data_IF_197283419659
#
_entry.id   IF_197283419659
#
_cell.length_a   1.000
_cell.length_b   1.000
_cell.length_c   1.000
_cell.angle_alpha   90.00
_cell.angle_beta   90.00
_cell.angle_gamma   90.00
#
_symmetry.space_group_name_H-M   'P 1'
#
loop_
_entity.id
_entity.type
_entity.pdbx_description
1 polymer ?
#
# COMPACT_ATOMS: atom_id res chain seq x y z
N UNK A 1 3.81 39.36 50.29
CA UNK A 1 3.40 38.58 49.17
C UNK A 1 3.49 37.90 48.87
N UNK A 2 3.40 36.45 48.77
CA UNK A 2 3.68 35.12 47.86
C UNK A 2 2.96 33.86 49.11
N UNK A 3 1.87 33.48 48.56
CA UNK A 3 1.39 32.05 49.28
C UNK A 3 0.52 32.50 48.57
N UNK A 4 0.18 31.37 47.68
CA UNK A 4 -0.94 30.86 46.58
C UNK A 4 -0.73 30.41 45.40
N UNK A 5 0.45 29.33 45.12
CA UNK A 5 0.77 28.16 43.96
C UNK A 5 0.65 26.96 44.66
N UNK A 6 0.68 26.65 45.71
CA UNK A 6 1.24 25.44 46.10
C UNK A 6 -0.24 24.36 46.33
N UNK A 7 -1.36 25.44 46.42
CA UNK A 7 -2.77 24.37 46.56
C UNK A 7 -3.56 24.08 45.66
N UNK A 8 -2.92 24.13 44.78
CA UNK A 8 -3.73 24.34 43.57
C UNK A 8 -3.72 22.69 42.76
N UNK A 9 -1.90 22.10 43.32
CA UNK A 9 -1.22 21.37 42.84
C UNK A 9 -1.76 19.89 43.54
N UNK A 10 -1.40 20.08 44.41
CA UNK A 10 -2.48 19.37 45.94
C UNK A 10 -3.50 18.57 45.53
N UNK A 11 -4.40 19.82 44.68
CA UNK A 11 -5.69 19.42 44.78
C UNK A 11 -6.20 18.61 43.33
N UNK A 12 -5.18 18.95 42.85
CA UNK A 12 -4.74 18.16 40.92
C UNK A 12 -4.60 16.66 41.66
N UNK A 13 -3.90 16.40 42.72
CA UNK A 13 -2.97 15.31 42.11
C UNK A 13 -4.17 14.19 43.78
N UNK A 14 -4.75 14.67 44.49
CA UNK A 14 -5.97 14.11 45.43
C UNK A 14 -6.98 13.78 44.64
N UNK A 15 -7.64 14.41 43.57
CA UNK A 15 -8.74 13.90 42.74
C UNK A 15 -8.34 12.92 41.81
N UNK A 16 -7.26 12.13 41.21
CA UNK A 16 -6.55 11.10 40.73
C UNK A 16 -6.29 9.94 41.52
N UNK A 17 -6.31 10.11 42.64
CA UNK A 17 -6.11 8.82 43.86
C UNK A 17 -7.70 8.37 44.36
N UNK A 18 -8.74 9.01 44.16
CA UNK A 18 -9.71 8.57 44.33
C UNK A 18 -10.58 7.61 42.87
N UNK A 19 -10.92 7.48 41.96
CA UNK A 19 -10.77 7.13 40.74
C UNK A 19 -10.36 5.87 40.69
N UNK A 20 -8.75 5.73 41.65
CA UNK A 20 -8.07 4.29 41.19
C UNK A 20 -8.31 3.01 42.63
N UNK A 21 -9.25 3.23 43.51
CA UNK A 21 -9.09 2.69 44.74
C UNK A 21 -10.31 1.44 44.90
N UNK A 22 -11.36 2.10 44.56
CA UNK A 22 -12.80 1.40 44.52
C UNK A 22 -12.68 -0.08 43.80
N UNK A 23 -11.77 -0.12 43.06
CA UNK A 23 -12.15 -1.51 41.54
C UNK A 23 -11.79 -2.72 42.39
N UNK A 24 -10.72 -2.54 43.64
CA UNK A 24 -10.28 -3.84 43.50
C UNK A 24 -11.09 -4.78 45.26
N UNK A 25 -12.23 -4.33 45.65
CA UNK A 25 -12.58 -5.56 46.32
C UNK A 25 -13.92 -6.39 46.40
N UNK A 26 -14.66 -5.74 44.92
CA UNK A 26 -15.76 -6.50 45.23
C UNK A 26 -15.94 -7.12 43.65
N UNK A 27 -16.12 -8.39 43.66
CA UNK A 27 -16.06 -9.67 42.58
C UNK A 27 -17.26 -9.55 41.23
N UNK A 28 -16.33 -9.84 40.02
CA UNK A 28 -17.34 -9.95 39.22
C UNK A 28 -18.59 -10.38 39.27
N UNK A 29 -19.36 -9.19 39.47
CA UNK A 29 -20.56 -9.30 38.51
C UNK A 29 -20.47 -8.21 37.00
N UNK A 30 -20.93 -8.85 35.86
CA UNK A 30 -21.48 -7.44 34.42
C UNK A 30 -22.53 -6.44 35.12
N UNK A 31 -22.14 -5.96 35.69
CA UNK A 31 -23.41 -4.46 35.75
C UNK A 31 -23.24 -3.75 34.78
N UNK A 32 -24.21 -3.74 33.71
CA UNK A 32 -24.36 -2.71 32.57
C UNK A 32 -24.18 -1.33 33.45
N UNK A 33 -23.29 -0.63 32.92
CA UNK A 33 -23.07 0.89 33.77
C UNK A 33 -23.77 1.54 32.67
N UNK A 34 -24.43 2.23 33.03
CA UNK A 34 -25.61 3.65 32.89
C UNK A 34 -25.21 4.17 32.08
N UNK A 35 -26.49 4.52 30.99
CA UNK A 35 -25.78 5.11 29.71
C UNK A 35 -26.04 6.66 29.88
N UNK A 36 -24.71 7.45 30.13
CA UNK A 36 -24.51 8.66 29.56
C UNK A 36 -24.50 8.68 27.94
N UNK A 37 -25.39 9.41 27.75
CA UNK A 37 -25.89 9.06 26.22
C UNK A 37 -24.35 9.01 25.31
N UNK A 38 -23.93 7.17 24.56
CA UNK A 38 -23.41 7.44 24.06
C UNK A 38 -23.28 8.15 22.48
N UNK A 39 -22.02 8.23 21.77
CA UNK A 39 -21.13 8.33 20.46
C UNK A 39 -22.54 8.69 19.42
N UNK A 40 -23.06 7.66 19.59
CA UNK A 40 -24.31 7.64 18.55
C UNK A 40 -25.62 8.60 18.89
N UNK A 41 -25.58 8.99 20.15
CA UNK A 41 -26.71 10.04 20.58
C UNK A 41 -26.25 11.61 20.16
N UNK A 42 -24.88 12.10 20.01
CA UNK A 42 -24.30 13.02 19.91
C UNK A 42 -24.21 13.67 17.86
N UNK A 43 -23.88 15.15 18.43
CA UNK A 43 -23.76 15.83 16.84
C UNK A 43 -22.42 15.23 16.68
N UNK A 44 -21.79 15.36 15.52
CA UNK A 44 -20.49 14.34 14.71
C UNK A 44 -19.40 15.70 15.32
N UNK A 45 -19.86 16.90 15.54
CA UNK A 45 -19.08 17.56 16.11
C UNK A 45 -18.87 17.67 17.58
N UNK A 46 -19.94 17.60 18.84
CA UNK A 46 -20.07 16.83 19.97
C UNK A 46 -19.07 15.42 20.28
N UNK A 47 -19.16 14.79 19.59
CA UNK A 47 -18.67 13.08 19.20
C UNK A 47 -17.10 13.33 19.05
N UNK A 48 -16.68 14.28 17.98
CA UNK A 48 -15.21 14.28 17.86
C UNK A 48 -14.68 15.27 19.24
N UNK A 49 -15.39 15.98 19.90
CA UNK A 49 -14.93 16.60 20.74
C UNK A 49 -14.60 15.25 21.68
N UNK A 50 -15.56 14.55 22.32
CA UNK A 50 -15.68 13.53 23.05
C UNK A 50 -14.03 12.57 22.63
N UNK A 51 -14.35 12.50 21.24
CA UNK A 51 -12.78 11.49 20.40
C UNK A 51 -11.57 12.45 20.75
N UNK A 52 -11.33 13.75 20.95
CA UNK A 52 -10.29 14.93 21.42
C UNK A 52 -9.20 13.80 21.33
N UNK A 53 -8.85 13.17 22.48
CA UNK A 53 -7.97 12.68 23.28
C UNK A 53 -7.44 11.57 22.31
N UNK A 54 -8.41 10.85 21.96
CA UNK A 54 -8.07 9.66 21.27
C UNK A 54 -7.17 9.86 19.94
N UNK A 55 -7.96 11.21 19.27
CA UNK A 55 -7.43 11.58 17.98
C UNK A 55 -6.13 12.63 18.40
N UNK A 56 -5.83 13.22 19.28
CA UNK A 56 -4.56 14.05 19.68
C UNK A 56 -3.22 13.00 20.00
N UNK A 57 -4.20 11.62 20.21
CA UNK A 57 -2.99 10.86 20.78
C UNK A 57 -3.02 9.53 19.22
N UNK A 58 -3.64 10.03 18.21
CA UNK A 58 -3.69 9.15 16.94
C UNK A 58 -3.70 7.60 17.08
N UNK A 59 -5.03 7.24 18.28
CA UNK A 59 -4.77 5.94 18.36
C UNK A 59 -5.98 5.87 17.90
N UNK A 60 -5.59 5.68 16.22
CA UNK A 60 -6.88 4.89 15.35
C UNK A 60 -7.19 3.54 15.58
N UNK A 61 -6.78 2.83 16.21
CA UNK A 61 -7.78 1.17 16.69
C UNK A 61 -8.84 1.60 17.63
N UNK A 62 -8.65 2.57 18.88
CA UNK A 62 -9.47 3.07 19.95
C UNK A 62 -10.65 3.84 19.36
N UNK A 63 -10.11 4.52 18.29
CA UNK A 63 -11.15 5.65 17.69
C UNK A 63 -11.98 4.71 17.46
N UNK A 64 -11.67 3.28 16.26
CA UNK A 64 -12.33 2.50 15.56
C UNK A 64 -13.54 2.02 16.66
N UNK A 65 -12.75 1.22 17.85
CA UNK A 65 -13.23 0.52 18.60
C UNK A 65 -14.62 1.53 19.39
N UNK A 66 -14.61 2.77 19.82
CA UNK A 66 -15.04 3.58 20.22
C UNK A 66 -16.40 3.55 19.40
N UNK A 67 -16.21 3.71 17.89
CA UNK A 67 -17.58 4.16 16.97
C UNK A 67 -17.71 2.24 16.34
N UNK A 68 -17.60 0.99 17.29
CA UNK A 68 -18.16 -0.04 17.05
C UNK A 68 -19.51 -0.28 17.09
N UNK A 69 -20.10 0.11 18.23
CA UNK A 69 -21.88 0.51 18.78
C UNK A 69 -22.24 1.66 18.00
N UNK A 70 -21.58 2.21 17.18
CA UNK A 70 -22.50 3.13 16.90
C UNK A 70 -23.20 2.97 15.42
N UNK A 71 -24.31 3.16 15.21
CA UNK A 71 -24.85 3.00 13.89
C UNK A 71 -23.84 3.78 12.50
N UNK A 72 -23.72 2.73 11.52
CA UNK A 72 -23.01 3.17 9.92
C UNK A 72 -22.88 4.47 9.59
N UNK A 73 -24.33 5.08 9.42
CA UNK A 73 -24.28 6.21 8.98
C UNK A 73 -24.23 7.56 9.51
N UNK A 74 -24.05 7.24 10.99
CA UNK A 74 -23.78 7.92 12.39
C UNK A 74 -22.19 7.68 12.48
N UNK A 75 -21.54 6.90 12.33
CA UNK A 75 -19.95 6.51 12.57
C UNK A 75 -19.79 7.45 11.13
N UNK A 76 -19.73 7.32 9.84
CA UNK A 76 -19.37 8.23 8.88
C UNK A 76 -19.48 9.23 8.60
N UNK A 77 -20.68 10.00 9.41
CA UNK A 77 -20.74 11.25 9.69
C UNK A 77 -20.17 11.98 10.84
N UNK A 78 -19.59 11.17 11.88
CA UNK A 78 -18.34 11.32 12.84
C UNK A 78 -17.08 11.29 12.21
N UNK A 79 -16.64 10.26 11.28
CA UNK A 79 -15.22 10.52 10.79
C UNK A 79 -15.25 11.56 9.20
N UNK A 80 -15.94 11.80 9.25
CA UNK A 80 -16.45 12.78 8.53
C UNK A 80 -15.94 14.08 9.06
N UNK A 81 -16.57 14.55 9.77
CA UNK A 81 -16.16 15.33 10.90
C UNK A 81 -14.83 15.82 11.27
N UNK A 82 -14.21 14.13 11.96
CA UNK A 82 -13.07 14.33 12.29
C UNK A 82 -11.64 14.27 10.97
N UNK A 83 -12.21 13.87 9.47
CA UNK A 83 -10.99 14.40 8.51
C UNK A 83 -11.06 16.20 7.93
N UNK A 84 -12.33 16.60 8.14
CA UNK A 84 -12.65 18.03 7.96
C UNK A 84 -12.01 19.11 9.12
N UNK A 85 -12.20 18.72 10.32
CA UNK A 85 -12.08 19.62 11.21
C UNK A 85 -10.29 19.82 10.96
N UNK A 86 -10.03 20.90 11.37
CA UNK A 86 -8.81 21.96 11.10
C UNK A 86 -8.25 21.62 12.53
N UNK A 87 -8.80 20.96 13.63
CA UNK A 87 -7.89 20.73 15.12
C UNK A 87 -7.78 19.20 14.80
N UNK A 88 -8.42 18.43 13.74
CA UNK A 88 -8.07 17.34 14.23
C UNK A 88 -6.11 16.74 14.06
N UNK A 89 -5.69 16.34 14.67
CA UNK A 89 -4.37 15.75 14.57
C UNK A 89 -3.76 14.55 13.97
N UNK A 90 -4.97 14.10 13.11
CA UNK A 90 -4.94 12.56 12.89
C UNK A 90 -3.81 13.43 11.49
N UNK A 91 -3.26 12.09 10.63
CA UNK A 91 -2.48 12.23 9.45
C UNK A 91 -3.54 11.79 8.34
N UNK A 92 -2.93 11.88 7.06
CA UNK A 92 -4.11 11.80 6.11
C UNK A 92 -3.73 9.65 6.04
N UNK A 93 -2.48 9.08 6.56
CA UNK A 93 -2.38 8.04 6.84
C UNK A 93 -3.29 7.72 7.78
N UNK A 94 -3.09 8.43 9.12
CA UNK A 94 -4.49 7.58 10.11
C UNK A 94 -5.97 7.89 9.48
N UNK A 95 -6.56 8.95 9.20
CA UNK A 95 -7.41 8.77 8.47
C UNK A 95 -7.53 7.90 7.58
N UNK A 96 -7.12 7.36 6.80
CA UNK A 96 -6.82 5.90 5.85
C UNK A 96 -7.40 4.93 6.35
N UNK A 97 -6.72 4.47 7.65
CA UNK A 97 -6.45 3.72 8.17
C UNK A 97 -7.54 3.73 8.80
N UNK A 98 -7.74 4.75 9.67
CA UNK A 98 -9.08 4.68 10.20
C UNK A 98 -10.59 4.06 9.30
N UNK A 99 -10.49 4.81 8.15
CA UNK A 99 -11.97 4.53 7.21
C UNK A 99 -11.59 2.81 7.11
N UNK A 100 -10.32 2.22 6.91
CA UNK A 100 -10.23 0.88 6.79
C UNK A 100 -10.48 0.08 8.22
N UNK A 101 -10.01 0.23 9.17
CA UNK A 101 -10.47 0.21 10.40
C UNK A 101 -12.07 -0.06 10.28
N UNK A 102 -12.69 0.77 10.26
CA UNK A 102 -14.15 0.83 10.12
C UNK A 102 -15.05 0.26 9.40
N UNK A 103 -14.31 -0.24 7.90
CA UNK A 103 -15.00 -0.85 7.15
C UNK A 103 -14.86 -2.48 7.03
N UNK A 104 -13.75 -2.82 7.99
CA UNK A 104 -13.32 -4.47 8.58
C UNK A 104 -14.31 -4.34 9.71
N UNK A 105 -15.19 -4.01 10.31
CA UNK A 105 -16.32 -4.59 11.28
C UNK A 105 -17.39 -4.71 10.71
N UNK A 106 -17.46 -4.50 9.74
CA UNK A 106 -18.50 -4.85 8.62
C UNK A 106 -18.40 -5.65 7.06
N UNK A 107 -17.63 -7.30 7.94
CA UNK A 107 -17.08 -8.01 6.62
C UNK A 107 -18.39 -8.27 5.83
N UNK A 108 -18.03 -8.43 4.40
CA UNK A 108 -18.86 -8.66 3.43
C UNK A 108 -20.28 -8.43 3.34
N UNK A 109 -20.33 -7.15 4.00
CA UNK A 109 -21.41 -6.15 3.94
C UNK A 109 -20.74 -4.63 3.27
N UNK A 110 -21.54 -5.20 1.84
CA UNK A 110 -20.81 -3.71 1.02
C UNK A 110 -21.41 -2.82 0.88
N UNK A 111 -22.03 -2.22 1.67
CA UNK A 111 -23.46 -1.22 1.55
C UNK A 111 -22.63 -0.33 2.54
N UNK A 112 -22.40 -1.13 3.68
CA UNK A 112 -21.64 -0.64 5.36
C UNK A 112 -20.50 -0.26 4.96
N UNK A 113 -19.53 -1.32 4.43
CA UNK A 113 -18.02 -0.55 3.84
C UNK A 113 -18.34 0.23 2.43
N UNK A 114 -19.35 0.56 1.44
CA UNK A 114 -19.11 1.60 0.71
C UNK A 114 -19.75 3.14 1.60
N UNK A 115 -20.09 2.90 2.99
CA UNK A 115 -20.34 4.42 3.50
C UNK A 115 -19.01 5.15 3.73
N UNK A 116 -17.72 4.15 4.45
CA UNK A 116 -16.51 4.62 4.75
C UNK A 116 -15.98 4.66 3.63
N UNK A 117 -15.77 4.09 2.60
CA UNK A 117 -14.98 4.40 1.34
C UNK A 117 -15.54 5.65 0.75
N UNK A 118 -16.64 5.90 0.50
CA UNK A 118 -16.86 6.83 -0.08
C UNK A 118 -16.28 8.45 0.58
N UNK A 119 -16.19 7.82 2.15
CA UNK A 119 -15.50 8.99 2.39
C UNK A 119 -14.08 9.62 1.69
N UNK A 120 -12.96 8.34 1.38
CA UNK A 120 -11.98 8.63 -0.03
C UNK A 120 -12.42 9.74 -1.04
N UNK A 121 -13.41 9.24 -1.67
CA UNK A 121 -14.29 9.62 -2.48
C UNK A 121 -14.26 11.69 -2.76
N UNK A 122 -14.95 11.96 -1.66
CA UNK A 122 -15.06 12.88 -1.03
C UNK A 122 -14.18 14.17 -0.50
N UNK A 123 -12.98 13.22 -0.34
CA UNK A 123 -12.21 14.13 0.73
C UNK A 123 -10.89 14.33 -0.35
N UNK A 124 -10.59 15.33 -1.22
CA UNK A 124 -9.08 15.10 -2.17
C UNK A 124 -8.43 14.75 -1.58
N UNK A 125 -7.94 15.94 -0.45
CA UNK A 125 -6.43 15.33 0.35
C UNK A 125 -6.37 14.32 0.55
N UNK A 126 -7.32 13.00 0.70
CA UNK A 126 -6.69 11.67 1.01
C UNK A 126 -5.99 11.08 -0.38
N UNK A 127 -6.54 11.81 -1.31
CA UNK A 127 -5.53 11.35 -2.78
C UNK A 127 -4.21 11.53 -2.99
N UNK A 128 -4.22 12.93 -2.78
CA UNK A 128 -3.13 14.02 -3.21
C UNK A 128 -2.11 13.62 -2.13
N UNK A 129 -0.42 13.89 -2.59
CA UNK A 129 0.71 14.17 -2.11
C UNK A 129 1.20 13.08 -1.20
N UNK A 130 0.49 11.84 -1.11
CA UNK A 130 1.74 11.15 -0.09
C UNK A 130 1.82 9.23 -0.89
N UNK A 131 1.77 8.64 -0.12
CA UNK A 131 1.53 7.33 -0.52
C UNK A 131 0.43 6.58 -1.05
N UNK A 132 0.08 5.97 -2.16
CA UNK A 132 -1.03 5.69 -2.53
C UNK A 132 -2.00 4.80 -1.80
N UNK A 133 -3.49 4.43 -2.07
CA UNK A 133 -3.97 4.26 -0.74
C UNK A 133 -4.10 3.00 -0.67
N UNK A 134 -4.01 2.42 -2.24
CA UNK A 134 -3.91 0.72 -2.33
C UNK A 134 -2.39 0.41 -1.04
N UNK A 135 -1.16 1.28 -1.18
CA UNK A 135 -0.18 0.50 -0.62
C UNK A 135 -0.41 0.79 0.41
N UNK A 136 -0.73 1.72 1.08
CA UNK A 136 -1.47 2.15 2.10
C UNK A 136 -1.74 0.93 3.21
N UNK A 137 -2.76 0.76 2.31
CA UNK A 137 -4.08 -0.38 2.96
C UNK A 137 -2.97 -1.77 3.09
N UNK A 138 -2.14 -2.16 1.94
CA UNK A 138 -1.50 -3.47 1.69
C UNK A 138 -0.42 -3.57 3.45
N UNK A 139 -0.13 -2.25 3.72
CA UNK A 139 1.04 -2.27 4.19
C UNK A 139 0.80 -2.61 5.83
N UNK A 140 -0.52 -1.66 6.43
CA UNK A 140 -0.89 -1.64 7.62
C UNK A 140 -1.56 -2.61 7.81
N UNK A 141 -2.12 -2.51 9.25
CA UNK A 141 -2.71 -3.85 10.03
C UNK A 141 -3.99 -3.91 9.24
N UNK A 142 -4.36 -2.92 8.59
CA UNK A 142 -5.43 -3.49 7.93
C UNK A 142 -5.47 -4.29 6.95
N UNK A 143 -4.66 -4.54 5.56
CA UNK A 143 -4.24 -5.25 4.89
C UNK A 143 -5.45 -5.79 3.92
N UNK A 144 -6.40 -6.26 5.18
CA UNK A 144 -7.42 -7.51 4.62
C UNK A 144 -8.49 -6.83 4.11
N UNK A 145 -8.76 -5.03 4.09
CA UNK A 145 -9.58 -4.50 3.59
C UNK A 145 -9.01 -4.45 1.89
N UNK A 146 -7.96 -4.42 1.32
CA UNK A 146 -7.92 -4.31 0.00
C UNK A 146 -8.73 -4.62 -0.69
N UNK A 147 -9.14 -6.39 -0.60
CA UNK A 147 -10.53 -7.10 -1.18
C UNK A 147 -11.17 -6.20 -1.40
N UNK A 148 -12.69 -5.40 -0.26
CA UNK A 148 -13.76 -4.76 0.00
C UNK A 148 -13.18 -3.87 -0.80
N UNK A 149 -12.04 -2.96 -0.33
CA UNK A 149 -11.78 -1.69 -1.59
C UNK A 149 -11.60 -1.84 -2.09
N UNK A 150 -11.14 -3.30 -3.40
CA UNK A 150 -11.25 -2.99 -5.08
C UNK A 150 -12.61 -3.23 -5.71
N UNK A 151 -13.41 -3.65 -5.00
CA UNK A 151 -14.95 -4.24 -5.21
C UNK A 151 -15.63 -3.21 -5.68
N UNK A 152 -15.23 -2.16 -4.01
CA UNK A 152 -16.11 -1.01 -4.08
C UNK A 152 -15.84 -0.27 -5.24
N UNK A 153 -14.75 -0.31 -5.44
CA UNK A 153 -13.53 1.18 -6.67
C UNK A 153 -14.25 0.30 -7.95
N UNK A 154 -13.98 -0.93 -7.96
CA UNK A 154 -14.73 -1.31 -9.33
C UNK A 154 -16.02 -1.34 -9.34
N UNK A 155 -16.91 -1.57 -8.50
CA UNK A 155 -19.08 -1.08 -8.65
C UNK A 155 -18.84 0.42 -9.07
N UNK A 156 -18.06 1.27 -7.88
CA UNK A 156 -18.25 2.69 -8.10
C UNK A 156 -17.71 3.60 -8.67
N UNK A 157 -16.75 3.43 -9.25
CA UNK A 157 -15.18 4.19 -9.33
C UNK A 157 -14.46 3.72 -10.01
N UNK A 158 -14.70 3.07 -11.33
CA UNK A 158 -14.20 2.55 -12.16
C UNK A 158 -12.57 3.40 -12.09
N UNK A 159 -12.68 4.34 -12.60
CA UNK A 159 -12.18 6.03 -13.50
C UNK A 159 -10.96 6.00 -11.79
N UNK A 160 -11.42 5.97 -11.03
CA UNK A 160 -10.32 5.76 -9.51
C UNK A 160 -9.83 4.75 -9.39
N UNK A 161 -10.56 3.42 -9.58
CA UNK A 161 -9.78 2.23 -9.28
C UNK A 161 -8.36 2.28 -10.46
N UNK A 162 -9.06 2.97 -11.41
CA UNK A 162 -7.37 2.38 -12.65
C UNK A 162 -6.60 3.33 -12.40
N UNK A 163 -6.76 4.97 -11.80
CA UNK A 163 -5.89 5.68 -11.67
C UNK A 163 -4.97 4.92 -9.64
N UNK A 164 -5.67 4.49 -8.87
CA UNK A 164 -5.40 4.33 -7.60
C UNK A 164 -4.12 2.51 -7.82
N UNK A 165 -5.16 2.35 -8.81
CA UNK A 165 -3.67 1.08 -9.39
C UNK A 165 -2.23 1.84 -9.77
N UNK A 166 -2.71 2.16 -10.31
CA UNK A 166 -1.81 3.18 -11.47
C UNK A 166 -0.13 3.48 -10.60
N UNK A 167 -0.94 4.34 -9.43
CA UNK A 167 -0.06 5.42 -8.72
C UNK A 167 0.87 4.08 -7.50
N UNK A 168 -0.35 3.63 -7.08
CA UNK A 168 0.44 2.29 -6.04
C UNK A 168 1.07 1.30 -7.41
N UNK A 169 1.07 0.54 -8.10
CA UNK A 169 2.23 0.07 -9.25
C UNK A 169 3.44 0.70 -9.18
N UNK A 170 2.86 2.27 -9.88
CA UNK A 170 4.66 3.30 -10.13
C UNK A 170 5.53 3.20 -8.74
N UNK A 171 4.86 3.75 -7.57
CA UNK A 171 5.02 3.44 -6.21
C UNK A 171 5.92 2.32 -5.77
N UNK A 172 5.17 0.94 -5.83
CA UNK A 172 5.82 0.14 -5.62
C UNK A 172 7.50 -0.46 -6.36
N UNK A 173 7.21 0.08 -7.84
CA UNK A 173 8.47 -0.05 -8.86
C UNK A 173 9.40 1.37 -8.20
N UNK A 174 9.16 2.30 -8.03
CA UNK A 174 9.86 3.19 -7.71
C UNK A 174 10.46 3.21 -6.45
N UNK A 175 9.90 2.80 -4.99
CA UNK A 175 10.87 2.54 -4.24
C UNK A 175 11.19 0.94 -4.27
N UNK A 176 10.92 0.00 -4.93
CA UNK A 176 11.23 -1.36 -4.80
C UNK A 176 10.15 -2.20 -3.58
N UNK A 177 9.44 -2.16 -3.40
CA UNK A 177 8.22 -2.19 -2.79
C UNK A 177 7.52 -3.81 -3.28
N UNK A 178 8.38 -5.42 -3.37
CA UNK A 178 8.08 -6.47 -3.91
C UNK A 178 7.00 -7.13 -2.70
N UNK A 179 7.32 -7.23 -1.49
CA UNK A 179 6.52 -7.79 -1.03
C UNK A 179 5.07 -7.27 -0.51
N UNK A 180 4.88 -5.49 -0.47
CA UNK A 180 3.26 -4.90 -0.77
C UNK A 180 3.13 -5.21 -2.82
N UNK A 181 3.29 -5.06 -3.09
CA UNK A 181 3.23 -5.67 -4.31
C UNK A 181 2.53 -7.07 -4.81
N UNK A 182 3.17 -8.09 -4.02
CA UNK A 182 2.60 -9.78 -3.97
C UNK A 182 1.65 -9.66 -3.36
N UNK A 183 1.47 -8.85 -1.83
CA UNK A 183 0.10 -9.07 -1.25
C UNK A 183 -0.72 -8.25 -2.00
N UNK A 184 -0.59 -6.83 -2.45
CA UNK A 184 -1.65 -6.76 -3.15
C UNK A 184 -2.51 -7.50 -4.21
N UNK A 185 -2.02 -8.45 -4.86
CA UNK A 185 -1.83 -9.42 -6.39
C UNK A 185 -2.76 -10.54 -5.72
N UNK A 186 -2.38 -10.94 -4.34
CA UNK A 186 -3.40 -12.03 -3.79
C UNK A 186 -4.08 -11.66 -3.23
N UNK A 187 -4.48 -10.06 -3.41
CA UNK A 187 -5.62 -9.57 -2.71
C UNK A 187 -6.20 -8.98 -3.60
N UNK A 188 -6.09 -9.42 -5.05
CA UNK A 188 -6.99 -9.28 -6.70
C UNK A 188 -6.46 -8.20 -7.36
N UNK A 189 -5.69 -7.28 -6.69
CA UNK A 189 -4.98 -6.19 -8.29
C UNK A 189 -4.48 -6.92 -9.06
N UNK A 190 -5.16 -7.33 -9.74
CA UNK A 190 -4.96 -8.00 -11.30
C UNK A 190 -4.22 -7.00 -11.88
N UNK A 191 -3.17 -7.85 -12.83
CA UNK A 191 -2.30 -6.74 -14.08
C UNK A 191 -2.66 -7.35 -15.55
N UNK A 192 -2.99 -6.65 -16.22
CA UNK A 192 -2.79 -6.97 -17.72
C UNK A 192 -1.77 -7.35 -18.12
N UNK A 193 -1.30 -8.48 -18.85
CA UNK A 193 0.02 -8.71 -19.54
C UNK A 193 0.63 -7.31 -20.01
N UNK A 194 0.28 -6.77 -21.04
CA UNK A 194 0.81 -5.03 -21.39
C UNK A 194 1.06 -4.62 -20.04
N UNK A 195 0.33 -4.12 -19.36
CA UNK A 195 0.61 -3.34 -18.31
C UNK A 195 1.78 -4.30 -17.37
N UNK A 196 1.98 -5.70 -16.98
CA UNK A 196 2.95 -5.95 -17.03
C UNK A 196 4.17 -6.13 -17.61
N UNK A 197 3.86 -5.61 -18.80
CA UNK A 197 5.24 -5.87 -19.61
C UNK A 197 6.09 -4.10 -19.28
N UNK A 198 4.95 -3.31 -19.13
CA UNK A 198 5.33 -1.73 -19.29
C UNK A 198 6.08 -1.96 -17.95
N UNK A 199 5.21 -2.63 -16.70
CA UNK A 199 6.12 -2.84 -15.37
C UNK A 199 7.29 -3.36 -15.15
N UNK A 200 7.54 -4.42 -16.40
CA UNK A 200 8.92 -5.10 -16.07
C UNK A 200 10.08 -4.11 -16.53
N UNK A 201 9.50 -3.71 -17.37
CA UNK A 201 10.79 -2.54 -18.13
C UNK A 201 11.17 -1.48 -17.08
N UNK A 202 10.15 -0.96 -16.31
CA UNK A 202 10.32 -0.19 -15.68
C UNK A 202 11.15 -0.58 -14.36
N UNK A 203 10.83 -1.85 -14.02
CA UNK A 203 11.32 -2.39 -12.94
C UNK A 203 12.89 -2.73 -13.29
N UNK A 204 13.07 -2.84 -14.26
CA UNK A 204 14.55 -3.65 -14.76
C UNK A 204 15.33 -2.32 -15.03
N UNK A 205 14.78 -1.09 -15.75
CA UNK A 205 15.41 0.28 -15.71
C UNK A 205 15.74 1.05 -14.47
N UNK A 206 15.14 0.92 -13.37
CA UNK A 206 14.84 1.35 -11.80
C UNK A 206 15.96 0.22 -11.44
N UNK A 207 16.50 -0.90 -11.24
CA UNK A 207 17.38 -1.68 -11.44
C UNK A 207 17.15 -1.98 -9.97
N UNK A 208 15.78 -2.54 -9.95
CA UNK A 208 15.22 -3.13 -9.04
C UNK A 208 15.32 -4.85 -8.75
N UNK A 209 14.67 -5.48 -7.31
CA UNK A 209 15.26 -7.03 -7.11
C UNK A 209 14.44 -7.84 -8.68
N UNK A 210 15.26 -8.57 -8.68
CA UNK A 210 14.53 -9.87 -9.63
C UNK A 210 13.45 -10.17 -9.31
N UNK A 211 13.44 -10.53 -8.34
CA UNK A 211 11.64 -11.05 -7.54
C UNK A 211 10.60 -10.28 -8.45
N UNK A 212 11.23 -8.98 -9.08
CA UNK A 212 10.23 -8.30 -10.31
C UNK A 212 10.02 -8.75 -11.03
N UNK A 213 10.87 -9.80 -12.09
CA UNK A 213 11.08 -10.09 -13.10
C UNK A 213 10.56 -11.17 -13.36
N UNK A 214 10.51 -12.19 -12.37
CA UNK A 214 10.33 -13.55 -12.08
C UNK A 214 8.63 -13.37 -11.84
N UNK A 215 8.08 -12.40 -11.23
CA UNK A 215 6.78 -12.42 -10.47
C UNK A 215 5.67 -11.75 -12.32
N UNK A 216 6.52 -10.28 -12.52
CA UNK A 216 5.76 -9.70 -13.78
C UNK A 216 5.69 -11.00 -15.02
N UNK A 217 7.00 -11.92 -14.92
CA UNK A 217 6.53 -12.61 -16.14
C UNK A 217 5.89 -14.08 -15.99
N UNK A 218 5.99 -14.01 -14.62
CA UNK A 218 4.55 -15.19 -14.25
C UNK A 218 2.75 -14.58 -14.29
N UNK A 219 2.61 -13.24 -14.63
CA UNK A 219 1.74 -12.65 -14.59
C UNK A 219 1.62 -12.44 -16.23
N UNK A 220 2.38 -12.78 -16.93
CA UNK A 220 2.28 -12.47 -18.25
C UNK A 220 3.33 -11.70 -19.15
N UNK A 221 3.78 -10.60 -18.17
CA UNK A 221 5.33 -9.92 -19.47
C UNK A 221 5.62 -10.50 -20.18
N UNK A 222 5.75 -9.55 -21.33
CA UNK A 222 6.57 -9.77 -22.47
C UNK A 222 8.22 -9.46 -22.52
N UNK A 223 8.93 -10.69 -21.99
CA UNK A 223 10.14 -10.46 -21.42
C UNK A 223 10.92 -10.22 -22.82
N UNK A 224 10.74 -10.05 -23.63
CA UNK A 224 11.65 -9.49 -25.12
C UNK A 224 11.14 -8.16 -25.33
N UNK A 225 9.87 -7.69 -24.88
CA UNK A 225 9.73 -6.45 -25.45
C UNK A 225 10.50 -5.31 -25.82
N UNK A 226 10.25 -4.56 -26.43
CA UNK A 226 11.33 -3.34 -26.89
C UNK A 226 11.08 -2.58 -26.52
N UNK A 227 11.42 -1.66 -25.54
CA UNK A 227 11.22 -0.04 -25.58
C UNK A 227 11.75 1.07 -26.31
N UNK A 228 11.07 1.30 -27.02
CA UNK A 228 11.47 2.49 -27.68
C UNK A 228 11.61 2.05 -28.83
N UNK A 229 12.19 1.09 -29.67
CA UNK A 229 12.84 0.59 -30.55
C UNK A 229 14.72 0.42 -30.26
N UNK A 230 15.13 0.28 -29.17
CA UNK A 230 16.46 -0.09 -28.79
C UNK A 230 16.82 -0.74 -27.81
N UNK A 231 16.22 -0.84 -26.85
CA UNK A 231 16.39 -1.82 -25.46
C UNK A 231 15.55 -3.13 -25.63
N UNK A 232 15.51 -3.70 -24.97
CA UNK A 232 15.29 -5.15 -24.06
C UNK A 232 15.81 -5.16 -22.85
N UNK A 233 14.69 -5.70 -21.74
CA UNK A 233 15.19 -5.70 -20.34
C UNK A 233 16.39 -6.52 -20.15
N UNK A 234 16.62 -7.40 -20.84
CA UNK A 234 18.20 -7.88 -21.13
C UNK A 234 19.49 -7.40 -21.20
N UNK A 235 18.85 -6.19 -22.44
CA UNK A 235 19.94 -5.36 -22.33
C UNK A 235 20.49 -4.21 -21.82
N UNK A 236 19.13 -3.72 -21.28
CA UNK A 236 18.90 -2.72 -20.14
C UNK A 236 19.93 -3.39 -19.13
N UNK A 237 19.01 -4.58 -18.15
CA UNK A 237 19.99 -5.18 -16.74
C UNK A 237 21.31 -5.38 -16.86
N UNK A 238 22.36 -5.34 -18.42
CA UNK A 238 23.50 -5.46 -18.65
C UNK A 238 24.10 -4.27 -18.84
N UNK A 239 23.54 -3.23 -19.09
CA UNK A 239 24.09 -2.07 -18.67
C UNK A 239 23.96 -1.21 -17.40
N UNK A 240 23.29 -1.54 -16.64
CA UNK A 240 22.87 -1.58 -15.14
C UNK A 240 23.97 -2.76 -14.51
N UNK A 241 24.57 -3.60 -15.04
CA UNK A 241 25.57 -5.12 -14.34
C UNK A 241 24.95 -5.58 -13.80
N UNK A 242 23.79 -5.33 -13.67
CA UNK A 242 23.08 -6.29 -12.12
C UNK A 242 22.66 -8.09 -12.58
N UNK A 243 23.92 -8.38 -12.16
CA UNK A 243 24.06 -10.23 -12.17
C UNK A 243 23.21 -10.61 -11.95
N UNK A 244 21.88 -10.33 -10.91
CA UNK A 244 20.94 -11.00 -10.32
C UNK A 244 19.96 -10.79 -11.56
N UNK A 245 19.45 -9.71 -11.54
CA UNK A 245 18.34 -8.94 -12.96
C UNK A 245 18.91 -10.05 -14.02
N UNK A 246 20.31 -9.79 -14.30
CA UNK A 246 20.45 -10.53 -15.62
C UNK A 246 20.07 -11.66 -15.57
N UNK A 247 20.54 -12.87 -15.02
CA UNK A 247 20.01 -14.38 -14.52
C UNK A 247 18.63 -14.41 -14.21
N UNK A 248 17.89 -14.06 -13.83
CA UNK A 248 15.99 -14.03 -13.75
C UNK A 248 15.46 -13.59 -15.12
N UNK A 249 16.26 -12.76 -15.97
CA UNK A 249 15.48 -12.37 -17.34
C UNK A 249 16.12 -13.55 -18.11
N UNK A 250 17.33 -13.94 -18.28
CA UNK A 250 17.89 -15.02 -19.09
C UNK A 250 16.97 -16.53 -18.51
N UNK A 251 16.96 -16.76 -17.11
CA UNK A 251 15.93 -17.98 -16.57
C UNK A 251 14.59 -17.57 -17.44
N UNK A 252 13.95 -16.17 -16.96
CA UNK A 252 12.99 -16.22 -17.62
C UNK A 252 12.57 -16.33 -19.14
N UNK A 253 13.46 -16.23 -19.71
CA UNK A 253 13.55 -16.09 -21.54
C UNK A 253 13.74 -17.49 -22.06
N UNK A 254 14.35 -18.36 -21.12
CA UNK A 254 14.54 -19.77 -21.62
C UNK A 254 13.12 -20.66 -20.88
N UNK A 255 12.49 -20.03 -19.93
CA UNK A 255 11.30 -20.98 -20.13
C UNK A 255 10.38 -20.59 -20.73
N UNK A 256 10.10 -19.34 -21.12
CA UNK A 256 9.45 -18.80 -21.97
C UNK A 256 9.18 -19.02 -23.70
N UNK A 257 10.76 -19.04 -23.80
CA UNK A 257 11.11 -19.58 -25.56
C UNK A 257 10.40 -21.41 -25.63
N UNK A 258 9.46 -21.23 -26.96
CA UNK A 258 9.30 -22.41 -27.18
C UNK A 258 10.19 -23.46 -27.76
N UNK A 259 11.22 -23.10 -28.35
CA UNK A 259 12.22 -23.76 -28.26
C UNK A 259 14.08 -22.86 -27.96
N UNK A 260 15.18 -23.99 -28.00
CA UNK A 260 16.23 -23.70 -28.18
C UNK A 260 16.68 -22.51 -29.22
N UNK A 261 16.02 -21.89 -30.36
CA UNK A 261 16.37 -21.24 -31.53
C UNK A 261 15.64 -20.07 -30.80
N UNK A 262 14.39 -20.38 -30.85
CA UNK A 262 13.57 -18.96 -29.90
C UNK A 262 14.54 -17.68 -28.90
N UNK A 263 14.79 -18.93 -27.82
CA UNK A 263 15.75 -18.91 -26.88
C UNK A 263 17.27 -18.26 -27.27
N UNK A 264 17.75 -18.59 -28.12
CA UNK A 264 19.23 -18.01 -28.52
C UNK A 264 18.60 -16.59 -29.58
N UNK A 265 17.99 -16.59 -30.36
CA UNK A 265 17.55 -15.29 -31.13
C UNK A 265 17.32 -14.27 -30.14
N UNK A 266 16.45 -14.47 -28.85
CA UNK A 266 16.31 -13.48 -27.77
C UNK A 266 17.29 -12.89 -26.87
N UNK A 267 17.99 -13.81 -26.89
CA UNK A 267 19.45 -13.38 -26.05
C UNK A 267 20.59 -12.56 -27.20
N UNK A 268 20.40 -12.87 -28.22
CA UNK A 268 21.06 -12.25 -29.04
C UNK A 268 20.58 -11.06 -29.92
N UNK A 269 19.26 -10.58 -29.14
CA UNK A 269 18.57 -9.24 -29.91
C UNK A 269 19.50 -8.42 -29.97
N UNK A 270 19.14 -7.47 -31.18
CA UNK A 270 19.78 -6.75 -31.15
C UNK A 270 18.82 -5.06 -31.61
N UNK A 271 17.73 -4.10 -31.05
CA UNK A 271 17.30 -4.17 -31.20
C UNK A 271 17.37 -2.34 -32.16
N UNK A 272 18.68 -1.72 -31.47
CA UNK A 272 19.58 -0.71 -32.10
C UNK A 272 21.08 -1.34 -32.36
N UNK A 273 21.28 -1.29 -33.52
CA UNK A 273 22.56 -1.81 -34.05
C UNK A 273 24.06 -0.49 -32.93
N UNK A 274 23.57 0.62 -32.32
CA UNK A 274 24.07 2.00 -31.89
C UNK A 274 24.52 1.39 -30.75
N UNK A 275 23.12 0.75 -29.86
CA UNK A 275 23.12 0.04 -28.60
C UNK A 275 24.14 -1.42 -28.31
N UNK A 276 24.09 -2.08 -29.31
CA UNK A 276 24.54 -3.48 -29.33
C UNK A 276 23.75 -4.51 -28.73
N UNK A 277 24.41 -5.79 -28.79
CA UNK A 277 23.75 -7.03 -28.20
C UNK A 277 24.38 -6.45 -26.84
N UNK A 278 23.61 -7.34 -25.58
CA UNK A 278 23.73 -7.28 -24.23
C UNK A 278 25.01 -7.88 -24.17
N UNK A 279 25.22 -9.28 -25.22
CA UNK A 279 27.00 -9.72 -24.68
C UNK A 279 28.41 -8.18 -25.31
N UNK A 280 27.73 -7.42 -26.40
CA UNK A 280 28.64 -6.57 -26.65
C UNK A 280 29.23 -5.53 -25.76
N UNK A 281 27.86 -5.14 -24.65
CA UNK A 281 27.66 -4.36 -23.93
C UNK A 281 28.44 -4.97 -22.48
N UNK A 282 28.35 -6.73 -22.16
CA UNK A 282 29.18 -7.02 -21.01
C UNK A 282 30.92 -7.05 -21.66
N UNK A 283 30.81 -7.30 -23.18
CA UNK A 283 32.37 -7.40 -22.74
C UNK A 283 33.20 -6.29 -23.44
N UNK A 284 32.30 -4.92 -23.49
CA UNK A 284 33.10 -3.87 -24.14
C UNK A 284 33.19 -3.07 -22.34
N UNK A 285 32.32 -3.69 -21.54
CA UNK A 285 32.36 -2.58 -20.49
C UNK A 285 33.06 -3.66 -18.92
N UNK A 286 33.91 -5.11 -19.77
CA UNK A 286 34.18 -6.00 -18.53
C UNK A 286 33.68 -6.75 -17.79
N UNK A 287 32.75 -7.15 -17.91
CA UNK A 287 31.30 -7.30 -17.01
C UNK A 287 31.37 -8.75 -16.84
N UNK A 288 32.80 -9.42 -16.69
CA UNK A 288 32.94 -10.48 -16.97
C UNK A 288 31.94 -11.98 -16.43
N UNK A 289 31.76 -11.57 -15.28
CA UNK A 289 30.50 -12.53 -14.79
C UNK A 289 29.09 -12.54 -15.83
N UNK A 290 28.85 -11.42 -16.26
CA UNK A 290 27.76 -11.18 -17.44
C UNK A 290 27.87 -12.02 -18.27
N UNK A 291 28.96 -11.51 -19.01
CA UNK A 291 29.36 -12.13 -20.33
C UNK A 291 29.70 -13.79 -20.09
N UNK A 292 30.52 -14.87 -19.21
CA UNK A 292 30.29 -15.92 -18.99
C UNK A 292 28.68 -16.33 -18.91
N UNK A 293 28.26 -15.76 -18.13
CA UNK A 293 26.26 -15.66 -18.30
C UNK A 293 25.67 -16.10 -19.16
N UNK A 294 26.39 -14.93 -20.73
CA UNK A 294 25.19 -15.17 -21.37
C UNK A 294 26.15 -15.79 -22.62
N UNK A 295 27.02 -15.99 -22.20
CA UNK A 295 27.32 -17.18 -23.37
C UNK A 295 27.01 -18.67 -22.97
N UNK A 296 27.17 -18.81 -21.97
CA UNK A 296 26.07 -19.95 -21.32
C UNK A 296 24.72 -19.99 -21.97
N UNK A 297 24.16 -19.01 -21.99
CA UNK A 297 22.81 -19.10 -22.43
C UNK A 297 22.17 -19.01 -24.13
N UNK A 298 24.04 -19.17 -24.89
CA UNK A 298 24.50 -18.79 -26.31
C UNK A 298 24.27 -17.75 -27.15
N UNK A 299 24.56 -16.88 -26.19
CA UNK A 299 25.09 -15.21 -26.56
C UNK A 299 26.00 -15.72 -27.46
N UNK A 300 26.45 -14.76 -28.59
CA UNK A 300 27.26 -15.12 -29.62
C UNK A 300 28.07 -13.75 -30.29
N UNK A 301 28.81 -13.28 -30.93
CA UNK A 301 29.43 -12.16 -31.72
C UNK A 301 29.08 -12.11 -32.81
#
# INVERSE_FOLDING_TARGET
MKCRFRDIHILLGSLLIFIGVVSIVHGIKKTHQENVGGLGTLSPKDAFWQLSLLIASRSVEKIAESLSDVVPEKAQAIVQEIIQDEQSTLTRNDELELIFALALQYPNQLKEQALFFDLIAKNKDLYVGGAPILFIAAKSDYQRVVPALLEWAQIHKKELLDELSKETLLYIIKYNKFQEFVRLYDYGLLLAPEQATELLWQAVNNNNSAQFVLFLVDVGADINYVYKNRYTSLIRATELNNYDVVKAILNAIKQRSKNKKAMIRAVNMIPDPAVGSALQIAVRNQFGKIDLLLREYGARE
#
